data_IF_358233922593
#
_entry.id   IF_358233922593
#
_cell.length_a   1.000
_cell.length_b   1.000
_cell.length_c   1.000
_cell.angle_alpha   90.00
_cell.angle_beta   90.00
_cell.angle_gamma   90.00
#
_symmetry.space_group_name_H-M   'P 1'
#
loop_
_entity.id
_entity.type
_entity.pdbx_description
1 polymer ?
#
# COMPACT_ATOMS: atom_id res chain seq x y z
N UNK A 1 -53.77 -12.48 -31.78
CA UNK A 1 -53.91 -11.97 -30.94
C UNK A 1 -53.17 -12.44 -29.62
N UNK A 2 -52.28 -11.62 -29.28
CA UNK A 2 -51.02 -11.98 -28.47
C UNK A 2 -51.71 -13.56 -27.35
N UNK A 3 -49.97 -13.75 -27.03
CA UNK A 3 -49.55 -14.15 -25.75
C UNK A 3 -48.39 -15.11 -25.67
N UNK A 4 -47.43 -14.01 -25.90
CA UNK A 4 -46.27 -13.86 -24.40
C UNK A 4 -44.88 -14.75 -24.62
N UNK A 5 -44.15 -14.18 -25.19
CA UNK A 5 -43.13 -14.53 -25.27
C UNK A 5 -42.26 -14.33 -24.06
N UNK A 6 -42.22 -15.66 -23.40
CA UNK A 6 -41.41 -15.81 -21.59
C UNK A 6 -40.53 -16.48 -22.10
N UNK A 7 -39.31 -15.91 -20.78
CA UNK A 7 -38.16 -16.61 -20.50
C UNK A 7 -36.53 -16.18 -21.25
N UNK A 8 -36.35 -15.17 -21.64
CA UNK A 8 -34.96 -14.62 -21.79
C UNK A 8 -34.73 -13.50 -21.03
N UNK A 9 -35.14 -13.54 -19.42
CA UNK A 9 -34.88 -11.79 -19.18
C UNK A 9 -33.94 -12.18 -17.91
N UNK A 10 -33.47 -12.90 -17.07
CA UNK A 10 -33.00 -13.15 -16.07
C UNK A 10 -30.94 -13.11 -15.85
N UNK A 11 -30.36 -12.95 -16.86
CA UNK A 11 -29.02 -13.05 -16.44
C UNK A 11 -28.16 -11.65 -16.38
N UNK A 12 -28.93 -10.65 -16.21
CA UNK A 12 -27.81 -9.20 -16.23
C UNK A 12 -27.85 -8.60 -14.85
N UNK A 13 -27.51 -9.27 -14.19
CA UNK A 13 -28.46 -8.37 -12.35
C UNK A 13 -26.91 -8.91 -11.99
N UNK A 14 -26.14 -8.77 -12.40
CA UNK A 14 -24.45 -9.29 -11.39
C UNK A 14 -23.26 -8.83 -11.93
N UNK A 15 -23.58 -7.45 -12.49
CA UNK A 15 -22.86 -6.51 -12.61
C UNK A 15 -22.39 -5.74 -11.54
N UNK A 16 -21.69 -6.63 -10.42
CA UNK A 16 -20.83 -6.02 -9.09
C UNK A 16 -19.94 -4.94 -9.52
N UNK A 17 -19.98 -3.91 -8.71
CA UNK A 17 -19.43 -3.06 -8.56
C UNK A 17 -18.24 -3.60 -8.34
N UNK A 18 -16.81 -3.49 -9.63
CA UNK A 18 -15.64 -3.60 -9.11
C UNK A 18 -14.92 -2.55 -8.27
N UNK A 19 -15.29 -2.97 -7.01
CA UNK A 19 -14.34 -2.83 -6.28
C UNK A 19 -12.59 -3.44 -6.59
N UNK A 20 -11.76 -1.82 -6.41
CA UNK A 20 -10.64 -2.14 -6.39
C UNK A 20 -10.24 -3.63 -5.48
N UNK A 21 -9.15 -4.51 -6.82
CA UNK A 21 -9.01 -5.84 -5.84
C UNK A 21 -8.12 -5.58 -5.25
N UNK A 22 -8.16 -6.63 -4.19
CA UNK A 22 -6.72 -6.79 -3.54
C UNK A 22 -5.78 -7.26 -4.15
N UNK A 23 -4.63 -6.97 -4.07
CA UNK A 23 -3.21 -7.03 -4.69
C UNK A 23 -1.44 -7.00 -3.99
N UNK A 24 -1.04 -7.49 -4.43
CA UNK A 24 0.66 -7.53 -3.73
C UNK A 24 1.23 -7.22 -4.90
N UNK A 25 2.64 -6.68 -3.96
CA UNK A 25 3.87 -6.21 -5.18
C UNK A 25 5.00 -6.35 -4.94
N UNK A 26 6.05 -7.59 -5.26
CA UNK A 26 6.98 -8.34 -4.59
C UNK A 26 8.08 -6.81 -4.19
N UNK A 27 8.84 -6.88 -3.01
CA UNK A 27 9.86 -6.45 -2.73
C UNK A 27 10.66 -7.39 -2.31
N UNK A 28 12.50 -6.64 -2.89
CA UNK A 28 13.23 -7.70 -2.68
C UNK A 28 13.46 -7.35 -0.78
N UNK A 29 14.00 -8.86 -0.69
CA UNK A 29 14.24 -8.74 0.98
C UNK A 29 12.82 -9.87 1.67
N UNK A 30 12.43 -10.45 0.79
CA UNK A 30 10.88 -10.86 1.05
C UNK A 30 9.96 -10.04 1.99
N UNK A 31 9.67 -9.14 1.39
CA UNK A 31 8.76 -8.24 1.44
C UNK A 31 7.75 -7.63 0.47
N UNK A 32 6.33 -7.39 0.69
CA UNK A 32 5.81 -7.13 -0.10
C UNK A 32 4.82 -5.71 -0.04
N UNK A 33 4.40 -4.95 -0.94
CA UNK A 33 3.01 -3.91 -0.64
C UNK A 33 1.85 -4.98 0.07
N UNK A 34 0.95 -4.86 -0.07
CA UNK A 34 -0.28 -5.70 0.46
C UNK A 34 -1.12 -4.84 0.71
N UNK A 35 -2.24 -5.05 -0.25
CA UNK A 35 -3.97 -4.27 -0.29
C UNK A 35 -4.69 -5.49 0.30
N UNK A 36 -5.05 -4.98 0.82
CA UNK A 36 -6.30 -5.79 2.03
C UNK A 36 -7.84 -5.08 1.86
N UNK A 37 -7.40 -3.53 1.50
CA UNK A 37 -8.83 -3.15 1.67
C UNK A 37 -8.59 -1.66 1.11
N UNK A 38 -9.46 -0.79 0.75
CA UNK A 38 -9.69 0.59 0.63
C UNK A 38 -8.29 1.51 0.93
N UNK A 39 -8.42 1.69 2.38
CA UNK A 39 -7.29 2.34 2.98
C UNK A 39 -6.46 1.30 3.57
N UNK A 40 -6.58 0.05 3.07
CA UNK A 40 -5.78 -1.00 4.21
C UNK A 40 -4.37 -1.18 3.26
N UNK A 41 -3.51 -0.49 3.03
CA UNK A 41 -2.24 -0.82 1.91
C UNK A 41 -0.69 -0.97 3.13
N UNK A 42 -0.32 -2.06 3.06
CA UNK A 42 0.68 -2.18 4.25
C UNK A 42 1.84 -2.53 3.40
N UNK A 43 3.28 -3.27 4.21
CA UNK A 43 4.34 -3.35 4.12
C UNK A 43 4.39 -4.77 5.21
N UNK A 44 4.77 -5.78 4.30
CA UNK A 44 4.62 -7.12 5.41
C UNK A 44 5.62 -8.36 5.23
N UNK A 45 6.92 -8.96 5.55
CA UNK A 45 7.53 -9.80 5.25
C UNK A 45 6.49 -10.71 4.42
N UNK A 46 7.11 -11.72 3.06
CA UNK A 46 5.69 -12.60 2.43
C UNK A 46 6.87 -13.81 3.21
N UNK A 47 5.72 -14.49 3.03
CA UNK A 47 6.26 -15.82 4.02
C UNK A 47 6.02 -17.07 3.26
N UNK A 48 5.26 -16.99 2.65
CA UNK A 48 4.61 -17.73 1.17
C UNK A 48 3.99 -16.73 -0.02
N UNK A 49 3.84 -17.79 -1.44
CA UNK A 49 3.32 -16.94 -2.10
C UNK A 49 1.76 -16.35 -1.66
N UNK A 50 1.10 -16.80 -0.88
CA UNK A 50 0.12 -16.56 -0.93
C UNK A 50 -0.15 -15.72 1.04
N UNK A 51 0.88 -15.81 1.29
CA UNK A 51 0.85 -15.09 3.17
C UNK A 51 1.83 -14.47 3.23
N UNK A 52 1.63 -13.34 4.63
CA UNK A 52 2.50 -12.43 4.78
C UNK A 52 1.90 -12.61 6.18
N UNK A 53 3.88 -12.05 6.95
CA UNK A 53 3.70 -11.67 8.21
C UNK A 53 2.87 -10.47 8.97
N UNK A 54 3.11 -10.10 9.86
CA UNK A 54 2.28 -9.00 10.78
C UNK A 54 3.43 -7.95 9.97
N UNK A 55 2.72 -6.84 9.78
CA UNK A 55 2.56 -5.20 8.97
C UNK A 55 3.99 -4.88 9.34
N UNK A 56 4.92 -5.05 9.14
CA UNK A 56 5.94 -3.86 9.46
C UNK A 56 6.09 -2.57 9.17
N UNK A 57 5.41 -2.32 8.14
CA UNK A 57 4.52 -0.55 7.84
C UNK A 57 3.18 -0.90 7.48
N UNK A 58 2.69 0.21 8.73
CA UNK A 58 1.77 -0.14 8.81
C UNK A 58 0.82 0.93 7.34
N UNK A 59 -0.60 1.09 7.27
CA UNK A 59 -1.32 1.43 6.56
C UNK A 59 -1.50 2.79 6.83
N UNK A 60 -1.71 4.15 5.88
CA UNK A 60 -1.77 3.87 4.43
C UNK A 60 -0.22 3.99 3.63
N UNK A 61 0.33 3.33 3.12
CA UNK A 61 1.04 3.17 2.10
C UNK A 61 1.28 4.00 0.41
N UNK A 62 1.23 4.99 0.68
CA UNK A 62 1.02 5.59 -0.99
C UNK A 62 2.31 5.13 -1.61
N UNK A 63 3.40 5.50 -1.21
CA UNK A 63 4.76 5.28 -2.24
C UNK A 63 5.34 4.75 -2.58
N UNK A 64 6.47 4.19 -2.81
CA UNK A 64 7.12 2.70 -2.32
C UNK A 64 8.37 3.08 -3.70
N UNK A 65 9.34 2.93 -3.81
CA UNK A 65 11.12 2.84 -4.39
C UNK A 65 12.08 1.70 -3.70
N UNK A 66 12.51 1.18 -4.28
CA UNK A 66 13.88 -0.06 -4.02
C UNK A 66 14.67 -0.30 -5.25
N UNK A 67 16.03 -0.97 -3.90
CA UNK A 67 16.67 -1.83 -4.80
C UNK A 67 17.14 -2.63 -4.27
N UNK A 68 18.15 -3.93 -4.32
CA UNK A 68 18.28 -5.14 -3.56
C UNK A 68 18.86 -4.86 -2.17
N UNK A 69 19.09 -3.55 -1.95
CA UNK A 69 19.53 -3.38 -0.18
C UNK A 69 18.38 -2.56 0.56
N UNK A 70 17.58 -1.21 -0.20
CA UNK A 70 16.67 -0.73 0.61
C UNK A 70 15.23 -0.50 -0.59
N UNK A 71 14.37 0.05 0.73
CA UNK A 71 12.96 0.00 0.21
C UNK A 71 12.96 1.26 1.20
N UNK A 72 12.87 2.14 0.35
CA UNK A 72 12.11 3.82 0.69
C UNK A 72 10.51 3.54 0.66
N UNK A 73 10.29 4.21 1.87
CA UNK A 73 8.72 4.32 1.82
C UNK A 73 7.96 5.67 2.16
N UNK A 74 6.91 6.30 1.66
CA UNK A 74 6.20 7.14 1.96
C UNK A 74 4.63 6.77 2.64
N UNK A 75 4.31 7.14 3.73
CA UNK A 75 3.17 6.42 4.24
C UNK A 75 2.19 7.59 5.11
N UNK A 76 0.89 7.81 4.52
CA UNK A 76 -0.04 8.62 4.93
C UNK A 76 -0.07 8.49 6.51
N UNK A 77 -0.49 9.42 7.62
CA UNK A 77 -0.95 9.35 8.75
C UNK A 77 -2.46 9.38 8.90
N UNK A 78 -2.76 8.36 9.69
CA UNK A 78 -4.47 8.18 9.94
C UNK A 78 -4.84 9.11 10.11
N UNK A 79 -5.98 9.39 10.33
CA UNK A 79 -6.76 10.80 10.64
C UNK A 79 -8.05 9.97 11.31
N UNK A 80 -9.68 10.32 11.86
CA UNK A 80 -10.49 9.68 12.43
C UNK A 80 -11.38 10.68 11.30
N UNK A 81 -12.07 9.82 10.65
CA UNK A 81 -12.95 10.67 9.25
C UNK A 81 -14.10 11.54 10.24
N UNK A 82 -13.97 12.53 9.60
CA UNK A 82 -14.92 13.49 10.22
C UNK A 82 -16.16 13.86 9.84
N UNK A 83 -16.29 12.37 9.23
CA UNK A 83 -17.72 12.22 8.50
C UNK A 83 -18.51 10.99 9.17
N UNK A 84 -17.79 9.72 9.36
CA UNK A 84 -17.82 9.06 10.15
C UNK A 84 -17.76 8.96 12.19
N UNK A 85 -18.93 8.86 12.57
CA UNK A 85 -19.22 8.94 13.56
C UNK A 85 -18.62 7.60 14.65
N UNK A 86 -18.40 6.05 13.64
CA UNK A 86 -17.82 4.81 14.38
C UNK A 86 -16.38 5.13 14.92
N UNK A 87 -15.95 5.76 14.38
CA UNK A 87 -14.29 6.32 14.65
C UNK A 87 -13.08 5.48 13.32
N UNK A 88 -13.73 4.95 11.81
CA UNK A 88 -12.83 4.73 11.27
C UNK A 88 -12.05 5.68 10.72
N UNK A 89 -11.11 5.45 10.62
CA UNK A 89 -10.20 6.20 10.08
C UNK A 89 -9.57 6.30 8.65
N UNK A 90 -9.35 7.70 8.21
CA UNK A 90 -8.89 7.72 6.55
C UNK A 90 -7.73 8.36 6.32
N UNK A 91 -6.79 8.19 5.24
CA UNK A 91 -5.74 8.64 5.67
C UNK A 91 -5.27 10.27 5.78
N UNK A 92 -5.33 11.16 6.71
CA UNK A 92 -4.47 12.54 6.81
C UNK A 92 -3.31 12.83 5.34
N UNK A 93 -3.79 13.34 4.07
CA UNK A 93 -3.11 13.12 2.89
C UNK A 93 -1.81 14.56 3.09
N UNK A 94 -2.33 15.30 4.48
CA UNK A 94 -1.61 16.37 4.45
C UNK A 94 -0.26 16.07 5.31
N UNK A 95 -0.87 14.81 5.85
CA UNK A 95 0.71 13.96 7.37
C UNK A 95 1.46 12.93 6.84
N UNK A 96 2.56 13.31 6.34
CA UNK A 96 3.28 11.86 5.59
C UNK A 96 4.38 11.67 6.73
N UNK A 97 4.51 10.35 6.83
CA UNK A 97 5.38 9.69 7.44
C UNK A 97 6.46 8.83 6.43
N UNK A 98 7.92 8.83 6.83
CA UNK A 98 8.86 8.16 5.86
C UNK A 98 9.22 6.79 6.62
N UNK A 99 10.16 6.07 6.00
CA UNK A 99 10.03 4.67 6.06
C UNK A 99 11.49 4.12 5.43
N UNK A 100 12.67 3.64 6.41
CA UNK A 100 13.80 3.13 5.10
C UNK A 100 13.84 1.55 5.72
N UNK A 101 13.87 0.58 4.77
CA UNK A 101 13.92 -1.09 5.01
C UNK A 101 15.25 -1.11 4.62
N UNK A 102 16.25 -1.48 5.55
CA UNK A 102 18.09 -1.98 5.03
C UNK A 102 17.72 -3.29 5.56
N UNK A 103 17.90 -4.32 3.88
CA UNK A 103 17.73 -5.35 4.03
C UNK A 103 18.59 -6.32 4.24
N UNK A 104 19.86 -5.71 4.36
CA UNK A 104 21.36 -5.96 4.51
C UNK A 104 21.50 -6.29 5.76
N UNK A 105 20.85 -4.91 7.02
CA UNK A 105 21.11 -4.66 8.10
C UNK A 105 20.34 -5.51 8.92
N UNK A 106 18.78 -5.73 8.29
CA UNK A 106 17.65 -6.33 8.55
C UNK A 106 16.69 -5.38 9.77
N UNK A 107 16.88 -4.40 9.08
CA UNK A 107 16.68 -2.94 10.49
C UNK A 107 15.73 -1.89 9.36
N UNK A 108 14.59 -1.68 10.26
CA UNK A 108 13.11 -0.88 9.86
C UNK A 108 13.55 0.65 10.69
N UNK A 109 13.79 1.60 9.88
CA UNK A 109 14.06 3.14 10.21
C UNK A 109 12.86 3.69 9.46
N UNK A 110 11.83 4.33 10.89
CA UNK A 110 10.99 5.14 11.08
C UNK A 110 10.04 5.20 12.50
N UNK A 111 9.06 5.75 12.52
CA UNK A 111 8.55 6.52 10.96
C UNK A 111 9.32 8.25 11.10
N UNK A 112 9.86 8.75 10.13
CA UNK A 112 10.62 9.89 9.75
C UNK A 112 9.73 10.99 9.32
N UNK A 113 10.00 12.31 9.68
CA UNK A 113 9.79 13.59 8.78
C UNK A 113 10.61 13.45 7.32
N UNK A 114 10.21 14.43 6.40
CA UNK A 114 11.02 14.11 5.60
C UNK A 114 12.51 14.38 5.35
N UNK A 115 13.08 15.64 6.60
CA UNK A 115 14.43 16.28 7.04
C UNK A 115 14.65 14.99 7.42
N UNK A 116 14.18 14.11 8.23
CA UNK A 116 15.55 12.98 8.94
C UNK A 116 15.05 11.92 8.20
N UNK A 117 14.28 11.78 6.90
CA UNK A 117 14.50 11.06 6.19
C UNK A 117 15.57 11.25 5.07
N UNK A 118 15.72 12.51 4.63
CA UNK A 118 16.80 12.98 3.52
C UNK A 118 17.91 12.78 4.08
N UNK A 119 18.01 13.41 5.81
CA UNK A 119 19.53 12.97 6.50
C UNK A 119 20.08 11.72 6.64
N UNK A 120 18.83 10.63 6.50
CA UNK A 120 19.01 9.29 6.75
C UNK A 120 19.54 8.39 5.64
N UNK A 121 18.59 8.83 4.73
CA UNK A 121 19.40 8.74 3.22
C UNK A 121 20.68 8.87 2.75
N UNK A 122 20.93 10.24 2.91
CA UNK A 122 22.43 10.40 3.38
C UNK A 122 23.19 9.84 4.05
N UNK A 123 23.21 9.60 5.03
CA UNK A 123 23.84 9.25 6.22
C UNK A 123 24.54 7.65 5.62
N UNK A 124 22.89 6.50 5.20
CA UNK A 124 23.36 5.00 4.66
C UNK A 124 23.46 5.15 3.24
N UNK A 125 24.16 6.71 2.80
CA UNK A 125 24.84 6.81 1.49
C UNK A 125 23.80 5.92 0.36
N UNK A 126 22.23 5.78 0.55
CA UNK A 126 21.32 5.40 -0.74
C UNK A 126 21.09 6.41 -1.51
N UNK A 127 21.38 5.41 -2.94
CA UNK A 127 21.54 6.27 -4.14
C UNK A 127 20.41 6.82 -4.78
N UNK A 128 20.43 8.28 -5.15
CA UNK A 128 19.58 9.09 -5.50
C UNK A 128 18.67 8.47 -6.63
N UNK A 129 19.06 7.52 -7.20
CA UNK A 129 18.65 6.22 -8.31
C UNK A 129 17.33 6.10 -7.78
N UNK A 130 17.06 5.48 -6.55
CA UNK A 130 15.68 4.97 -6.03
C UNK A 130 14.97 6.54 -5.49
N UNK A 131 13.87 6.54 -6.27
CA UNK A 131 12.60 7.44 -6.32
C UNK A 131 11.23 6.80 -5.73
N UNK A 132 11.28 7.25 -4.51
CA UNK A 132 9.32 6.63 -4.29
C UNK A 132 8.26 7.03 -5.64
N UNK A 133 7.89 5.85 -6.05
CA UNK A 133 7.02 5.58 -6.95
C UNK A 133 5.70 5.89 -6.06
N UNK A 134 4.53 6.50 -6.84
CA UNK A 134 3.09 6.17 -6.05
C UNK A 134 2.73 5.00 -6.58
N UNK A 135 1.80 4.45 -5.51
CA UNK A 135 1.87 2.67 -5.79
C UNK A 135 0.52 2.96 -6.67
N UNK A 136 -0.44 4.00 -6.97
CA UNK A 136 -1.06 3.93 -8.47
C UNK A 136 -0.57 4.14 -9.76
N UNK A 137 0.91 3.88 -9.62
CA UNK A 137 1.63 4.48 -11.15
C UNK A 137 1.92 2.68 -11.01
N UNK A 138 2.92 2.26 -9.93
CA UNK A 138 3.51 1.13 -9.65
C UNK A 138 2.85 -0.53 -10.05
N UNK A 139 1.13 -0.19 -10.20
CA UNK A 139 0.00 -1.00 -10.82
C UNK A 139 0.27 -0.65 -12.65
N UNK A 140 0.46 -1.52 -13.24
CA UNK A 140 0.22 -1.57 -14.19
C UNK A 140 -1.25 -2.83 -14.47
#
# INVERSE_FOLDING_TARGET
MYKVILSIALFILLIGCAGVADYDIDLPGDYSVVRLSGHQIIIAPKLTDDSWGSAVIPTEVGSVGWNDDFILVMQYSMMKDPKSSNGYEIPDKSKMNYWIIDIQQNQIIGPLNLLDFEETKTKLKIPETIKLIDLAKVKK
#
